data_IF_208815140301
#
_entry.id   IF_208815140301
#
_cell.length_a   1.000
_cell.length_b   1.000
_cell.length_c   1.000
_cell.angle_alpha   90.00
_cell.angle_beta   90.00
_cell.angle_gamma   90.00
#
_symmetry.space_group_name_H-M   'P 1'
#
loop_
_entity.id
_entity.type
_entity.pdbx_description
1 polymer ?
#
# COMPACT_ATOMS: atom_id res chain seq x y z
N UNK A 1 -4.38 18.77 -13.54
CA UNK A 1 -3.31 18.17 -14.31
C UNK A 1 -2.56 17.17 -13.98
N UNK A 2 -1.61 16.43 -14.61
CA UNK A 2 -1.60 15.52 -13.58
C UNK A 2 -0.50 15.49 -12.87
N UNK A 3 -0.23 14.47 -12.00
CA UNK A 3 0.89 14.93 -10.96
C UNK A 3 2.24 14.66 -11.91
N UNK A 4 3.47 15.09 -11.75
CA UNK A 4 4.56 14.58 -12.31
C UNK A 4 5.43 13.63 -12.41
N UNK A 5 4.70 12.57 -11.50
CA UNK A 5 4.99 10.92 -11.33
C UNK A 5 3.97 10.27 -12.19
N UNK A 6 2.97 10.75 -12.83
CA UNK A 6 1.93 10.30 -13.86
C UNK A 6 2.62 10.19 -15.34
N UNK A 7 3.24 9.49 -16.13
CA UNK A 7 4.21 9.79 -16.55
C UNK A 7 4.61 7.94 -17.65
N UNK A 8 3.50 7.87 -18.15
CA UNK A 8 3.21 6.46 -18.65
C UNK A 8 4.86 6.16 -19.45
N UNK A 9 5.23 6.56 -20.38
CA UNK A 9 6.43 6.65 -21.43
C UNK A 9 7.44 6.90 -20.75
N UNK A 10 7.32 7.70 -19.90
CA UNK A 10 8.83 7.77 -19.21
C UNK A 10 8.92 6.79 -17.51
N UNK A 11 8.29 6.62 -16.65
CA UNK A 11 8.02 6.12 -15.39
C UNK A 11 7.20 4.75 -15.71
N UNK A 12 6.19 4.22 -16.75
CA UNK A 12 5.32 3.06 -16.43
C UNK A 12 6.02 2.05 -16.22
N UNK A 13 7.38 1.78 -16.64
CA UNK A 13 7.76 0.39 -16.00
C UNK A 13 8.34 0.37 -14.85
N UNK A 14 8.02 1.30 -14.09
CA UNK A 14 7.77 1.64 -12.69
C UNK A 14 6.99 1.33 -12.12
N UNK A 15 5.91 1.22 -12.66
CA UNK A 15 4.14 1.65 -12.05
C UNK A 15 3.66 0.92 -12.70
N UNK A 16 3.87 -0.45 -12.58
CA UNK A 16 3.13 -1.63 -13.22
C UNK A 16 2.58 -2.21 -11.66
N UNK A 17 1.30 -1.85 -11.52
CA UNK A 17 0.54 -2.15 -10.40
C UNK A 17 0.03 -3.49 -10.51
N UNK A 18 -0.24 -4.55 -11.30
CA UNK A 18 -0.57 -6.01 -11.64
C UNK A 18 1.05 -6.73 -10.59
N UNK A 19 2.15 -5.89 -11.44
CA UNK A 19 3.36 -6.73 -11.02
C UNK A 19 3.56 -6.01 -9.53
N UNK A 20 2.92 -5.33 -9.23
CA UNK A 20 3.06 -4.93 -7.49
C UNK A 20 2.51 -5.56 -6.44
N UNK A 21 0.67 -6.27 -7.27
CA UNK A 21 -0.04 -6.56 -6.59
C UNK A 21 0.00 -8.56 -6.48
N UNK A 22 1.75 -8.98 -7.33
CA UNK A 22 2.16 -10.15 -7.13
C UNK A 22 2.96 -10.99 -6.41
N UNK A 23 2.56 -10.74 -4.62
CA UNK A 23 3.80 -10.88 -3.77
C UNK A 23 3.05 -12.43 -3.70
N UNK A 24 2.28 -13.25 -3.74
CA UNK A 24 2.36 -14.58 -3.46
C UNK A 24 1.53 -15.38 -2.03
N UNK A 25 0.97 -15.93 -2.14
CA UNK A 25 0.57 -16.48 -0.89
C UNK A 25 1.66 -16.41 0.95
N UNK A 26 3.12 -16.78 0.27
CA UNK A 26 3.88 -16.74 1.27
C UNK A 26 4.53 -15.42 2.15
N UNK A 27 4.17 -14.52 1.09
CA UNK A 27 4.56 -13.09 1.30
C UNK A 27 3.75 -12.33 2.15
N UNK A 28 4.36 -11.26 2.97
CA UNK A 28 4.08 -10.55 3.48
C UNK A 28 4.19 -9.23 3.32
N UNK A 29 3.88 -8.16 2.65
CA UNK A 29 3.92 -6.67 2.97
C UNK A 29 3.27 -5.72 4.20
N UNK A 30 3.98 -4.89 4.52
CA UNK A 30 3.79 -4.21 5.85
C UNK A 30 3.88 -2.90 5.42
N UNK A 31 2.71 -1.72 5.89
CA UNK A 31 2.84 -0.38 5.59
C UNK A 31 3.73 0.24 6.33
N UNK A 32 5.15 0.34 6.40
CA UNK A 32 6.33 0.82 6.71
C UNK A 32 5.90 2.74 7.41
N UNK A 33 5.63 3.82 6.27
CA UNK A 33 5.48 4.90 6.23
C UNK A 33 4.15 5.18 5.72
N UNK A 34 3.47 6.55 6.23
CA UNK A 34 2.30 7.08 5.83
C UNK A 34 2.74 8.78 6.07
N UNK A 35 1.85 9.63 5.11
CA UNK A 35 1.64 11.06 5.41
C UNK A 35 0.17 11.29 6.12
N UNK A 36 -0.23 10.17 6.39
CA UNK A 36 -1.73 10.14 6.84
C UNK A 36 -1.46 9.43 8.09
N UNK A 37 -3.49 9.66 9.37
CA UNK A 37 -3.12 8.20 10.47
C UNK A 37 -4.11 8.46 10.66
N UNK A 38 -5.42 8.86 10.07
CA UNK A 38 -6.26 7.88 9.70
C UNK A 38 -7.05 7.29 8.43
N UNK A 39 -7.46 6.15 8.36
CA UNK A 39 -8.45 5.84 7.15
C UNK A 39 -9.85 5.49 7.68
N UNK A 40 -10.35 6.51 6.29
CA UNK A 40 -11.96 5.98 6.53
C UNK A 40 -12.27 5.17 5.55
N UNK A 41 -11.46 4.38 4.69
CA UNK A 41 -12.54 2.69 4.25
C UNK A 41 -12.56 1.48 5.41
N UNK A 42 -11.22 0.86 5.86
CA UNK A 42 -11.19 -0.65 6.83
C UNK A 42 -10.43 -0.25 8.40
N UNK A 43 -9.21 0.80 8.10
CA UNK A 43 -8.55 0.63 8.95
C UNK A 43 -8.77 1.15 10.34
N UNK A 44 -9.46 2.74 10.16
CA UNK A 44 -9.77 3.44 11.07
C UNK A 44 -8.67 4.56 11.75
N UNK A 45 -9.51 5.20 12.57
CA UNK A 45 -8.43 6.50 13.53
C UNK A 45 -7.62 5.27 14.04
N UNK A 46 -5.98 6.46 13.21
CA UNK A 46 -4.59 6.14 14.04
C UNK A 46 -4.27 4.42 13.77
N UNK A 47 -4.56 4.50 12.63
CA UNK A 47 -4.33 2.59 12.32
C UNK A 47 -2.91 2.42 12.40
N UNK A 48 -1.88 1.52 12.92
CA UNK A 48 -0.75 1.23 13.06
C UNK A 48 -0.45 -0.65 12.73
N UNK A 49 1.04 -1.27 12.66
CA UNK A 49 0.81 -2.58 12.37
C UNK A 49 0.59 -2.51 11.63
N UNK A 50 0.10 -2.44 10.41
CA UNK A 50 -0.79 -2.37 9.27
C UNK A 50 -0.12 -3.74 8.30
N UNK A 51 -0.39 -5.01 8.09
CA UNK A 51 0.39 -6.02 6.74
C UNK A 51 -0.92 -6.72 6.14
N UNK A 52 -0.01 -6.72 4.80
CA UNK A 52 -1.40 -7.51 3.95
C UNK A 52 -0.48 -8.55 3.69
N UNK A 53 -1.47 -9.30 3.17
CA UNK A 53 -0.93 -10.84 2.67
C UNK A 53 -2.16 -11.66 1.84
N UNK A 54 -1.69 -11.67 0.42
CA UNK A 54 -2.20 -12.15 -1.01
C UNK A 54 -2.87 -13.76 -0.97
N UNK A 55 -4.10 -14.14 -0.36
CA UNK A 55 -4.57 -15.08 -0.41
C UNK A 55 -5.43 -16.12 -1.23
N UNK A 56 -5.46 -14.77 -2.70
CA UNK A 56 -6.09 -15.71 -4.05
C UNK A 56 -5.75 -14.59 -4.86
N UNK A 57 -5.42 -15.01 -6.32
CA UNK A 57 -5.19 -14.20 -7.80
C UNK A 57 -6.19 -14.80 -8.77
N UNK A 58 -6.67 -13.89 -9.29
CA UNK A 58 -7.34 -14.33 -10.91
C UNK A 58 -6.84 -13.33 -11.85
N UNK A 59 -6.04 -14.05 -12.55
CA UNK A 59 -5.00 -13.88 -13.61
C UNK A 59 -5.94 -12.86 -15.01
N UNK A 60 -7.18 -13.69 -14.88
CA UNK A 60 -8.38 -12.69 -16.64
C UNK A 60 -8.39 -11.48 -15.87
N UNK A 61 -9.25 -11.25 -14.64
CA UNK A 61 -9.46 -9.71 -14.09
C UNK A 61 -8.75 -9.33 -13.79
N UNK A 62 -7.77 -9.48 -13.59
CA UNK A 62 -6.47 -8.62 -12.67
C UNK A 62 -6.97 -8.10 -11.07
N UNK A 63 -6.98 -9.34 -10.85
CA UNK A 63 -7.69 -8.69 -9.24
C UNK A 63 -6.78 -10.15 -8.41
N UNK A 64 -6.53 -9.73 -7.06
CA UNK A 64 -6.08 -10.38 -6.00
C UNK A 64 -7.12 -10.01 -5.00
N UNK A 65 -7.52 -11.09 -3.82
CA UNK A 65 -8.12 -11.55 -2.60
C UNK A 65 -6.80 -11.05 -1.66
N UNK A 66 -6.78 -10.27 -0.75
CA UNK A 66 -5.47 -10.11 0.34
C UNK A 66 -6.51 -9.72 1.55
N UNK A 67 -5.40 -10.50 2.77
CA UNK A 67 -6.07 -10.57 4.14
C UNK A 67 -5.26 -8.79 4.49
N UNK A 68 -5.79 -7.84 5.04
CA UNK A 68 -5.06 -6.86 6.08
C UNK A 68 -5.17 -7.41 7.31
N UNK A 69 -4.34 -7.09 8.23
CA UNK A 69 -4.67 -7.28 9.72
C UNK A 69 -3.23 -6.11 10.23
N UNK A 70 -4.37 -5.60 11.13
CA UNK A 70 -3.93 -3.78 12.11
C UNK A 70 -4.22 -3.71 13.10
N UNK A 71 -3.65 -2.69 13.94
CA UNK A 71 -4.30 -2.34 14.94
C UNK A 71 -4.49 -1.01 14.99
N UNK A 72 -5.63 0.16 15.61
CA UNK A 72 -6.25 1.09 15.58
C UNK A 72 -6.63 1.69 16.69
N UNK A 73 -7.02 3.07 17.08
CA UNK A 73 -7.43 3.54 18.09
C UNK A 73 -8.74 3.04 19.02
N UNK A 74 -9.12 1.57 18.19
CA UNK A 74 -10.20 1.44 19.23
C UNK A 74 -9.87 0.17 19.94
N UNK A 75 -8.37 -0.05 20.05
CA UNK A 75 -7.29 -1.27 20.88
C UNK A 75 -6.28 -1.26 20.39
N UNK A 76 -5.15 -0.77 22.15
CA UNK A 76 -4.07 -0.82 21.65
C UNK A 76 -2.79 -2.01 21.05
N UNK A 77 -3.66 -3.17 21.70
CA UNK A 77 -3.09 -4.46 21.84
C UNK A 77 -3.69 -5.55 20.80
N UNK A 78 -4.89 -5.11 19.94
CA UNK A 78 -5.99 -5.87 19.41
C UNK A 78 -5.93 -5.85 18.07
N UNK A 79 -5.57 -7.37 17.37
CA UNK A 79 -5.20 -6.93 15.96
C UNK A 79 -7.07 -7.15 15.37
N UNK A 80 -6.96 -6.30 14.04
CA UNK A 80 -8.36 -6.46 13.16
C UNK A 80 -7.30 -7.31 12.37
N UNK A 81 -8.84 -8.08 11.33
CA UNK A 81 -8.53 -8.16 10.40
C UNK A 81 -9.70 -7.94 9.10
N UNK A 82 -9.33 -7.68 8.24
CA UNK A 82 -10.32 -7.59 7.34
C UNK A 82 -9.70 -7.99 5.64
N UNK A 83 -10.92 -8.34 4.66
CA UNK A 83 -10.27 -8.82 3.53
C UNK A 83 -11.08 -8.35 2.47
N UNK A 84 -9.89 -8.10 1.40
CA UNK A 84 -10.33 -7.08 0.38
C UNK A 84 -10.13 -7.91 -0.93
N UNK A 85 -10.78 -7.01 -1.83
CA UNK A 85 -10.58 -7.37 -3.56
C UNK A 85 -9.72 -6.09 -3.93
N UNK A 86 -8.87 -6.36 -4.37
CA UNK A 86 -7.95 -5.43 -4.93
C UNK A 86 -7.81 -5.39 -6.66
N UNK A 87 -7.98 -4.62 -7.40
CA UNK A 87 -8.00 -4.51 -8.95
C UNK A 87 -6.88 -3.92 -9.30
N UNK A 88 -6.39 -4.31 -10.23
CA UNK A 88 -5.19 -3.50 -10.87
C UNK A 88 -6.18 -2.74 -12.04
N UNK A 89 -5.87 -1.70 -12.16
CA UNK A 89 -6.60 -0.56 -13.02
C UNK A 89 -5.49 0.69 -13.96
N UNK A 90 -6.22 0.86 -14.83
CA UNK A 90 -5.99 2.18 -15.45
C UNK A 90 -6.00 3.38 -14.84
N UNK A 91 -5.07 4.58 -14.57
CA UNK A 91 -5.57 6.23 -13.72
C UNK A 91 -4.21 6.88 -14.58
N UNK A 92 -5.19 8.56 -14.91
CA UNK A 92 -4.16 9.28 -15.32
C UNK A 92 -4.09 8.87 -17.00
N UNK A 93 -4.91 8.43 -17.67
CA UNK A 93 -4.94 7.66 -18.77
C UNK A 93 -3.85 7.19 -19.84
N UNK A 94 -3.41 6.65 -18.49
CA UNK A 94 -2.40 5.34 -18.76
C UNK A 94 -3.35 4.45 -19.84
N UNK A 95 -2.55 3.36 -21.03
CA UNK A 95 -3.37 2.76 -21.82
C UNK A 95 -2.45 1.43 -21.80
N UNK A 96 -1.05 1.22 -21.66
CA UNK A 96 -0.05 0.35 -21.99
C UNK A 96 0.02 -0.53 -20.43
N UNK A 97 0.00 0.35 -19.45
CA UNK A 97 0.38 -0.77 -18.00
C UNK A 97 -0.90 0.50 -17.11
N UNK A 98 -1.29 -0.53 -16.50
CA UNK A 98 -2.27 -0.78 -14.81
C UNK A 98 -1.78 -0.08 -13.91
N UNK A 99 -1.64 1.61 -14.28
CA UNK A 99 -0.99 1.87 -12.90
C UNK A 99 -1.61 2.20 -11.24
N UNK A 100 -2.36 1.96 -10.92
CA UNK A 100 -3.47 1.82 -10.16
C UNK A 100 -4.24 0.77 -9.72
N UNK A 101 -4.93 0.74 -8.19
CA UNK A 101 -5.18 -0.36 -7.35
C UNK A 101 -6.48 0.15 -6.98
N UNK A 102 -7.40 -0.29 -6.96
CA UNK A 102 -8.83 -0.12 -7.07
C UNK A 102 -9.39 -1.61 -5.83
N UNK A 103 -9.63 -1.24 -4.86
CA UNK A 103 -10.12 -1.25 -3.65
C UNK A 103 -12.02 -1.75 -3.46
N UNK A 104 -12.14 -2.52 -3.83
CA UNK A 104 -13.66 -2.83 -3.56
C UNK A 104 -14.33 -2.91 -2.57
N UNK A 105 -14.60 -1.51 -1.33
CA UNK A 105 -14.71 -1.48 -0.59
C UNK A 105 -16.42 -1.83 -0.18
N UNK A 106 -17.16 -2.19 1.33
CA UNK A 106 -18.28 -2.28 0.71
C UNK A 106 -19.40 -1.33 0.91
N UNK A 107 -20.11 -1.18 0.29
CA UNK A 107 -21.02 0.11 0.23
C UNK A 107 -21.33 0.67 -1.27
N UNK A 108 -20.56 -0.15 -2.18
CA UNK A 108 -19.94 0.24 -3.44
C UNK A 108 -19.43 1.18 -3.92
N UNK A 109 -18.45 1.43 -3.04
CA UNK A 109 -17.62 2.91 -3.29
C UNK A 109 -16.27 1.58 -3.51
N UNK A 110 -15.73 2.47 -4.74
CA UNK A 110 -14.13 2.16 -5.62
C UNK A 110 -13.47 3.11 -4.69
N UNK A 111 -12.26 2.77 -3.93
CA UNK A 111 -11.23 3.42 -3.54
C UNK A 111 -9.86 3.06 -4.50
N UNK A 112 -9.34 3.89 -5.23
CA UNK A 112 -8.26 3.81 -6.36
C UNK A 112 -7.39 4.71 -5.76
N UNK A 113 -6.01 4.09 -5.61
CA UNK A 113 -4.84 4.30 -4.85
C UNK A 113 -3.48 4.08 -6.18
N UNK A 114 -3.48 5.44 -6.65
CA UNK A 114 -2.55 5.17 -8.01
C UNK A 114 -1.07 4.75 -7.49
N UNK A 115 -0.39 3.87 -8.03
CA UNK A 115 1.20 3.55 -8.41
C UNK A 115 2.10 4.49 -8.53
N UNK A 116 3.09 5.37 -7.31
CA UNK A 116 4.19 6.05 -8.00
C UNK A 116 5.30 4.88 -8.26
N UNK A 117 5.58 3.95 -7.70
CA UNK A 117 6.77 3.10 -8.14
C UNK A 117 6.03 2.09 -7.20
N UNK A 118 6.73 1.21 -8.19
CA UNK A 118 7.37 -0.43 -7.57
C UNK A 118 8.77 -0.33 -7.80
N UNK A 119 9.47 -1.29 -7.53
CA UNK A 119 10.11 -2.81 -7.92
C UNK A 119 9.54 -3.92 -8.12
N UNK A 120 8.61 -4.08 -7.62
CA UNK A 120 8.06 -5.66 -8.18
C UNK A 120 8.14 -6.45 -7.12
N UNK A 121 9.35 -6.44 -6.25
CA UNK A 121 9.54 -7.11 -5.36
C UNK A 121 10.34 -7.04 -3.85
N UNK A 122 10.35 -5.56 -3.46
CA UNK A 122 11.22 -5.25 -1.74
C UNK A 122 10.00 -3.67 -1.87
N UNK A 123 9.44 -2.95 -2.04
CA UNK A 123 8.58 -1.85 -1.97
C UNK A 123 7.46 -1.52 -2.96
N UNK A 124 6.70 -0.21 -2.35
CA UNK A 124 5.73 0.17 -3.44
C UNK A 124 5.29 1.30 -2.66
N UNK A 125 5.06 2.38 -3.74
CA UNK A 125 4.72 3.80 -3.10
C UNK A 125 3.14 3.78 -3.77
N UNK A 126 2.72 3.70 -2.97
CA UNK A 126 1.25 4.88 -3.25
C UNK A 126 0.74 6.09 -2.77
N UNK A 127 0.18 6.58 -3.69
CA UNK A 127 -0.45 8.25 -3.76
C UNK A 127 -2.26 7.45 -3.14
N UNK A 128 -2.77 8.31 -2.04
CA UNK A 128 -3.92 8.13 -1.67
C UNK A 128 -4.97 9.50 -1.46
N UNK A 129 -5.66 9.22 -2.97
CA UNK A 129 -6.15 10.79 -2.94
C UNK A 129 -7.34 10.89 -1.97
N UNK A 130 -7.99 9.92 -1.49
CA UNK A 130 -9.05 9.94 -0.30
C UNK A 130 -8.67 10.15 0.78
N UNK A 131 -7.32 10.12 1.40
CA UNK A 131 -6.68 10.08 2.59
C UNK A 131 -5.68 11.61 2.58
N UNK A 132 -6.49 12.68 2.34
CA UNK A 132 -5.70 13.73 2.51
C UNK A 132 -4.58 14.11 1.47
N UNK A 133 -4.71 13.58 0.25
CA UNK A 133 -3.86 13.26 -0.79
C UNK A 133 -2.73 12.71 -0.38
N UNK A 134 -2.84 11.62 0.22
CA UNK A 134 -1.42 10.84 1.06
C UNK A 134 -0.64 10.42 0.42
N UNK A 135 0.12 9.72 1.18
CA UNK A 135 0.87 8.29 0.06
C UNK A 135 1.34 7.18 1.14
N UNK A 136 1.26 6.21 1.05
CA UNK A 136 1.79 5.12 1.32
C UNK A 136 2.93 4.27 1.22
N UNK A 137 4.04 3.90 1.70
CA UNK A 137 5.33 3.21 1.44
C UNK A 137 5.22 1.83 2.25
N UNK A 138 4.61 0.83 1.13
CA UNK A 138 4.88 -0.30 1.23
C UNK A 138 6.37 -1.16 1.21
N UNK A 139 6.71 -1.86 1.65
CA UNK A 139 7.83 -2.93 2.30
C UNK A 139 7.42 -3.99 2.56
N UNK A 140 8.23 -5.14 1.56
CA UNK A 140 7.95 -6.54 1.94
C UNK A 140 8.89 -6.60 3.63
N UNK A 141 7.57 -7.43 4.01
CA UNK A 141 7.95 -7.52 5.72
C UNK A 141 9.64 -7.92 6.11
N UNK A 142 10.03 -8.98 5.53
CA UNK A 142 11.48 -8.95 5.72
C UNK A 142 12.52 -7.78 5.47
N UNK A 143 12.38 -6.79 5.58
CA UNK A 143 13.12 -5.42 4.98
C UNK A 143 12.36 -4.71 5.65
N UNK A 144 11.43 -4.72 6.74
CA UNK A 144 11.18 -3.10 7.18
C UNK A 144 11.70 -2.28 8.35
N UNK A 145 12.91 -2.90 8.52
CA UNK A 145 13.98 -2.52 9.08
C UNK A 145 15.14 -1.99 8.86
N UNK A 146 15.61 -2.71 7.24
CA UNK A 146 16.31 -1.85 6.09
C UNK A 146 15.87 -1.69 4.74
N UNK A 147 14.70 -0.36 5.00
CA UNK A 147 14.18 -0.51 3.71
C UNK A 147 15.24 0.31 2.55
N UNK A 148 14.90 -0.47 1.35
CA UNK A 148 15.83 -0.03 0.53
C UNK A 148 15.78 1.23 0.27
N UNK A 149 17.26 2.05 0.26
CA UNK A 149 17.15 3.43 -0.26
C UNK A 149 16.62 4.04 -1.56
N UNK A 150 16.33 3.70 -2.39
CA UNK A 150 15.82 3.92 -3.34
C UNK A 150 13.95 3.88 -3.00
N UNK A 151 13.62 2.80 -2.64
CA UNK A 151 12.10 3.52 -2.10
C UNK A 151 11.55 4.60 -1.24
N UNK A 152 12.64 5.00 0.03
CA UNK A 152 12.64 6.04 0.93
C UNK A 152 12.93 7.26 -0.17
N UNK A 153 13.99 7.42 -0.99
CA UNK A 153 13.74 8.32 -1.55
C UNK A 153 12.91 8.83 -2.73
N UNK A 154 12.19 7.79 -2.52
CA UNK A 154 11.14 8.41 -4.11
C UNK A 154 9.67 8.63 -2.90
N UNK A 155 9.64 7.99 -2.10
CA UNK A 155 8.79 8.52 -1.26
C UNK A 155 8.63 9.43 -0.58
N UNK A 156 9.70 9.94 0.16
CA UNK A 156 10.46 11.19 0.36
C UNK A 156 10.11 12.83 -0.92
N UNK A 157 10.59 12.44 -2.21
CA UNK A 157 10.70 13.39 -3.43
C UNK A 157 9.15 13.67 -3.75
N UNK A 158 8.46 12.88 -3.40
CA UNK A 158 7.14 12.65 -4.18
C UNK A 158 6.12 12.50 -3.04
N UNK A 159 6.04 12.51 -2.17
CA UNK A 159 5.06 12.38 -0.46
C UNK A 159 5.52 13.23 0.31
N UNK A 160 6.80 13.10 0.92
CA UNK A 160 7.36 13.58 2.17
C UNK A 160 7.32 14.84 2.57
N UNK A 161 7.96 15.45 1.55
CA UNK A 161 7.57 17.10 1.31
C UNK A 161 7.10 17.91 1.58
N UNK A 162 7.24 18.71 2.68
CA UNK A 162 6.84 19.51 3.67
C UNK A 162 5.72 19.47 4.25
N UNK A 163 5.57 17.55 3.92
CA UNK A 163 3.87 17.01 5.07
C UNK A 163 4.97 15.76 6.33
N UNK A 164 4.24 15.65 7.60
CA UNK A 164 4.21 15.01 8.07
C UNK A 164 4.46 13.69 7.97
N UNK A 165 5.41 12.98 8.17
CA UNK A 165 5.55 10.93 7.88
C UNK A 165 5.01 10.37 9.57
N UNK A 166 4.43 9.15 9.61
CA UNK A 166 4.32 8.63 10.32
C UNK A 166 4.85 6.94 10.18
N UNK A 167 5.21 6.83 11.59
CA UNK A 167 5.83 5.25 11.32
C UNK A 167 4.47 3.99 11.66
N UNK A 168 4.44 3.47 10.79
CA UNK A 168 2.97 2.22 11.00
C UNK A 168 3.28 1.00 11.35
N UNK A 169 4.36 0.56 10.97
CA UNK A 169 4.80 -0.95 10.95
C UNK A 169 6.63 -0.62 11.37
N UNK A 170 6.44 -1.14 12.77
CA UNK A 170 8.19 -1.04 13.31
C UNK A 170 8.09 -2.26 14.41
N UNK A 171 8.90 -2.05 14.86
CA UNK A 171 9.52 -2.64 16.22
C UNK A 171 8.42 -3.28 17.26
N UNK A 172 7.50 -2.65 17.87
CA UNK A 172 5.78 -3.09 18.52
C UNK A 172 5.73 -3.57 17.91
N UNK A 173 5.11 -3.57 16.50
CA UNK A 173 4.35 -4.46 16.07
C UNK A 173 4.82 -6.34 15.56
N UNK A 174 5.75 -6.46 16.39
CA UNK A 174 6.22 -8.26 16.76
C UNK A 174 6.37 -7.99 18.08
N UNK A 175 5.92 -9.66 18.49
CA UNK A 175 6.29 -10.13 19.67
C UNK A 175 6.85 -11.54 19.24
N UNK A 176 8.06 -11.65 19.98
CA UNK A 176 8.88 -12.94 19.76
C UNK A 176 9.37 -12.80 18.05
N UNK A 177 8.99 -12.21 17.57
CA UNK A 177 9.65 -12.42 15.69
C UNK A 177 7.90 -12.45 15.22
N UNK A 178 6.81 -12.62 15.50
CA UNK A 178 5.70 -12.86 15.09
C UNK A 178 4.64 -11.75 15.77
N UNK A 179 3.27 -12.01 14.54
CA UNK A 179 2.94 -10.74 14.92
C UNK A 179 1.55 -11.33 16.31
N UNK A 180 1.33 -9.94 16.66
CA UNK A 180 0.43 -10.68 17.98
C UNK A 180 -1.03 -11.25 17.02
N UNK A 181 -0.75 -12.80 17.45
CA UNK A 181 -1.92 -13.37 16.99
C UNK A 181 -2.79 -13.61 18.12
#
# INVERSE_FOLDING_TARGET
>A
ENPLWAHEELLGKYQDAWKSIDQGVSVTYVLAKTTYENDTGSWGAQFKCLQVQEIEREEKNYTVTSVFTFRNASSPIKYYNVTETVKAVFQYGYKKIRNAIEYQVGGGINITDPLIFTDGKLCDVFYVPNADQGCELWVKKSHYKHIPDYCTFVFNVFCAKDRKTYDIFNEECVYNGEPWL
#
